data_IF_889793956332
#
_entry.id   IF_889793956332
#
_cell.length_a   1.000
_cell.length_b   1.000
_cell.length_c   1.000
_cell.angle_alpha   90.00
_cell.angle_beta   90.00
_cell.angle_gamma   90.00
#
_symmetry.space_group_name_H-M   'P 1'
#
loop_
_entity.id
_entity.type
_entity.pdbx_description
1 polymer ?
#
# COMPACT_ATOMS: atom_id res chain seq x y z
N UNK A 1 -19.28 41.83 34.57
CA UNK A 1 -18.09 41.61 33.82
C UNK A 1 -17.89 40.22 34.14
N UNK A 2 -18.90 39.16 33.26
CA UNK A 2 -18.85 38.00 32.25
C UNK A 2 -17.86 37.23 31.89
N UNK A 3 -16.54 36.27 33.40
CA UNK A 3 -15.82 36.17 32.53
C UNK A 3 -16.31 34.49 31.33
N UNK A 4 -16.34 34.07 30.27
CA UNK A 4 -16.61 32.87 29.92
C UNK A 4 -15.31 32.11 29.74
N UNK A 5 -15.87 31.35 30.68
CA UNK A 5 -14.85 29.86 30.39
C UNK A 5 -14.63 29.50 28.96
N UNK A 6 -13.80 28.89 28.85
CA UNK A 6 -13.38 28.55 27.76
C UNK A 6 -12.85 27.18 27.21
N UNK A 7 -13.95 26.35 27.38
CA UNK A 7 -13.45 24.61 27.04
C UNK A 7 -12.89 23.91 25.51
N UNK A 8 -11.37 23.77 26.02
CA UNK A 8 -10.77 23.59 25.44
C UNK A 8 -11.13 21.84 25.28
N UNK A 9 -12.12 21.48 24.19
CA UNK A 9 -12.03 20.18 23.65
C UNK A 9 -11.30 19.36 22.96
N UNK A 10 -10.19 18.62 23.67
CA UNK A 10 -9.06 18.20 23.15
C UNK A 10 -10.08 16.65 22.52
N UNK A 11 -10.39 16.74 21.20
CA UNK A 11 -9.89 15.46 20.49
C UNK A 11 -9.09 14.47 20.34
N UNK A 12 -8.98 13.65 21.44
CA UNK A 12 -8.20 12.53 21.24
C UNK A 12 -8.63 11.55 19.74
N UNK A 13 -8.28 11.74 18.65
CA UNK A 13 -8.22 10.83 17.56
C UNK A 13 -7.73 9.42 17.76
N UNK A 14 -8.73 8.43 17.99
CA UNK A 14 -8.39 6.78 18.19
C UNK A 14 -7.11 6.42 16.81
N UNK A 15 -6.73 5.85 17.85
CA UNK A 15 -5.81 5.52 16.45
C UNK A 15 -6.56 4.56 15.13
N UNK A 16 -6.13 4.82 14.31
CA UNK A 16 -6.39 3.83 12.95
C UNK A 16 -6.27 2.44 13.57
N UNK A 17 -7.05 1.40 13.29
CA UNK A 17 -6.88 -0.38 13.59
C UNK A 17 -5.84 -0.56 12.59
N UNK A 18 -4.81 -1.03 12.60
CA UNK A 18 -4.33 -1.44 11.99
C UNK A 18 -4.74 -2.98 11.64
N UNK A 19 -4.48 -3.67 10.51
CA UNK A 19 -5.04 -4.80 9.55
C UNK A 19 -4.18 -5.46 9.30
N UNK A 20 -3.79 -6.93 9.98
CA UNK A 20 -3.12 -7.88 9.23
C UNK A 20 -3.45 -8.33 7.96
N UNK A 21 -2.92 -8.90 7.16
CA UNK A 21 -3.14 -9.32 5.82
C UNK A 21 -2.22 -10.01 5.26
N UNK A 22 -2.46 -10.34 3.96
CA UNK A 22 -1.26 -10.95 3.01
C UNK A 22 -1.92 -9.94 1.51
N UNK A 23 -0.67 -10.18 0.49
CA UNK A 23 -0.58 -9.55 -0.60
C UNK A 23 -1.16 -10.97 -1.63
N UNK A 24 -2.33 -10.60 -2.84
CA UNK A 24 -2.72 -11.67 -3.84
C UNK A 24 -2.50 -11.25 -4.86
N UNK A 25 -2.23 -12.25 -6.43
CA UNK A 25 -2.55 -11.60 -7.53
C UNK A 25 -3.96 -11.82 -8.02
N UNK A 26 -4.78 -10.35 -7.96
CA UNK A 26 -6.19 -10.44 -9.02
C UNK A 26 -6.26 -11.30 -9.82
N UNK A 27 -5.48 -11.20 -10.81
CA UNK A 27 -5.49 -11.98 -12.50
C UNK A 27 -4.34 -11.17 -13.45
N UNK A 28 -3.93 -12.41 -13.27
CA UNK A 28 -2.72 -12.36 -14.32
C UNK A 28 -1.34 -13.33 -14.13
N UNK A 29 -0.56 -14.25 -14.28
CA UNK A 29 0.21 -15.10 -14.49
C UNK A 29 1.53 -14.07 -13.66
N UNK A 30 1.55 -13.30 -13.16
CA UNK A 30 2.44 -12.46 -12.06
C UNK A 30 2.62 -13.04 -11.14
N UNK A 31 3.68 -13.56 -10.74
CA UNK A 31 3.82 -13.85 -9.41
C UNK A 31 4.36 -13.06 -8.24
N UNK A 32 4.47 -11.88 -9.16
CA UNK A 32 5.11 -10.48 -8.65
C UNK A 32 4.11 -9.86 -7.79
N UNK A 33 3.62 -9.05 -6.73
CA UNK A 33 3.48 -7.60 -6.58
C UNK A 33 4.66 -6.45 -6.50
N UNK A 34 4.06 -5.71 -7.16
CA UNK A 34 4.62 -4.75 -7.05
C UNK A 34 4.41 -3.10 -5.76
N UNK A 35 5.31 -2.93 -4.80
CA UNK A 35 4.62 -2.24 -3.81
C UNK A 35 5.12 -0.37 -4.37
N UNK A 36 4.54 0.27 -4.40
CA UNK A 36 4.80 1.67 -4.72
C UNK A 36 5.08 2.84 -3.98
N UNK A 37 5.91 3.89 -4.02
CA UNK A 37 6.38 4.50 -2.95
C UNK A 37 4.93 5.80 -3.08
N UNK A 38 4.45 6.15 -4.28
CA UNK A 38 3.02 6.48 -4.20
C UNK A 38 2.22 6.20 -5.33
N UNK A 39 0.92 7.11 -5.52
CA UNK A 39 -0.53 7.07 -6.49
C UNK A 39 0.32 7.20 -7.66
N UNK A 40 1.25 8.07 -7.90
CA UNK A 40 1.22 8.40 -9.62
C UNK A 40 2.40 7.12 -9.99
N UNK A 41 3.22 6.92 -8.97
CA UNK A 41 4.47 5.54 -9.49
C UNK A 41 3.59 4.82 -9.49
N UNK A 42 2.19 4.16 -9.13
CA UNK A 42 1.29 3.27 -8.81
C UNK A 42 0.65 3.29 -10.09
N UNK A 43 -0.05 4.35 -10.61
CA UNK A 43 -1.16 4.55 -12.11
C UNK A 43 0.23 4.41 -13.22
N UNK A 44 1.23 4.95 -13.08
CA UNK A 44 2.21 5.01 -14.32
C UNK A 44 2.57 3.36 -14.73
N UNK A 45 2.86 2.93 -13.01
CA UNK A 45 3.64 1.75 -13.36
C UNK A 45 2.58 0.44 -13.52
N UNK A 46 1.11 0.78 -13.54
CA UNK A 46 0.40 0.23 -14.27
C UNK A 46 -0.12 0.13 -15.41
N UNK A 47 0.20 1.53 -15.90
CA UNK A 47 0.34 1.51 -17.40
C UNK A 47 1.46 0.84 -18.24
N UNK A 48 2.43 0.88 -17.79
CA UNK A 48 3.85 0.10 -17.83
C UNK A 48 3.77 -1.30 -18.12
N UNK A 49 2.79 -1.81 -17.00
CA UNK A 49 2.17 -3.69 -17.05
C UNK A 49 1.34 -4.04 -18.10
N UNK A 50 0.56 -3.00 -18.48
CA UNK A 50 -0.62 -2.89 -18.86
C UNK A 50 -0.29 -3.07 -20.55
N UNK A 51 1.07 -2.28 -20.93
CA UNK A 51 1.57 -1.90 -22.24
C UNK A 51 2.42 -3.36 -22.62
N UNK A 52 2.58 -4.01 -21.64
CA UNK A 52 3.90 -5.07 -21.87
C UNK A 52 4.95 -4.61 -22.21
N UNK A 53 5.40 -3.37 -21.60
CA UNK A 53 6.42 -2.44 -22.25
C UNK A 53 7.78 -3.00 -21.53
N UNK A 54 8.08 -4.14 -21.22
CA UNK A 54 9.30 -5.01 -20.50
C UNK A 54 10.35 -4.46 -20.33
N UNK A 55 10.97 -3.35 -21.60
CA UNK A 55 12.19 -2.42 -21.44
C UNK A 55 12.01 -1.24 -20.80
N UNK A 56 10.95 -0.62 -20.66
CA UNK A 56 10.25 -0.04 -19.99
C UNK A 56 10.45 -0.02 -18.45
N UNK A 57 10.12 -1.54 -18.11
CA UNK A 57 10.62 -1.63 -16.58
C UNK A 57 11.92 -1.52 -16.15
N UNK A 58 12.25 -1.10 -16.84
CA UNK A 58 13.62 -0.78 -16.35
C UNK A 58 14.31 0.49 -15.81
N UNK A 59 13.63 1.39 -16.29
CA UNK A 59 13.93 2.66 -16.02
C UNK A 59 12.73 3.60 -15.18
N UNK A 60 11.25 3.16 -16.02
CA UNK A 60 10.31 3.89 -15.38
C UNK A 60 9.72 2.92 -13.99
N UNK A 61 10.17 2.24 -13.54
CA UNK A 61 9.48 1.54 -12.15
C UNK A 61 10.85 1.89 -11.38
N UNK A 62 12.14 1.86 -11.88
CA UNK A 62 12.77 1.98 -10.49
C UNK A 62 12.94 3.53 -9.49
N UNK A 63 12.60 4.33 -10.14
CA UNK A 63 12.25 5.64 -9.03
C UNK A 63 10.85 5.53 -8.40
N UNK A 64 9.44 4.93 -8.89
CA UNK A 64 8.63 5.01 -8.42
C UNK A 64 8.05 3.51 -7.45
N UNK A 65 9.30 2.83 -7.24
CA UNK A 65 9.14 1.58 -6.96
C UNK A 65 9.84 1.56 -5.60
N UNK A 66 9.16 0.68 -4.36
CA UNK A 66 9.08 0.57 -3.03
C UNK A 66 9.98 -1.02 -3.31
N UNK A 67 9.25 -1.61 -3.24
CA UNK A 67 10.00 -3.54 -3.70
C UNK A 67 9.07 -4.25 -4.46
N UNK A 68 9.45 -5.91 -4.91
CA UNK A 68 8.75 -6.47 -5.55
C UNK A 68 8.49 -7.86 -4.99
N UNK A 69 7.77 -7.64 -4.22
CA UNK A 69 7.39 -8.94 -3.73
C UNK A 69 6.73 -10.31 -4.12
N UNK A 70 7.22 -11.46 -4.10
CA UNK A 70 7.15 -12.79 -4.56
C UNK A 70 6.01 -13.04 -3.91
N UNK A 71 4.84 -13.69 -4.39
CA UNK A 71 3.80 -13.64 -3.32
C UNK A 71 3.52 -15.29 -2.74
N UNK A 72 3.21 -15.33 -1.66
CA UNK A 72 1.94 -14.75 -0.91
C UNK A 72 2.79 -13.90 0.29
N UNK A 73 2.94 -12.70 0.53
CA UNK A 73 3.46 -11.83 1.36
C UNK A 73 2.30 -11.60 2.76
N UNK A 74 3.17 -11.55 3.57
CA UNK A 74 2.37 -10.96 5.22
C UNK A 74 2.53 -9.17 4.93
N UNK A 75 1.73 -8.78 5.09
CA UNK A 75 1.85 -7.25 4.97
C UNK A 75 0.84 -7.17 6.63
N UNK A 76 0.87 -5.70 6.69
CA UNK A 76 -0.18 -4.10 7.54
C UNK A 76 -0.82 -3.12 7.06
N UNK A 77 -1.88 -2.92 7.36
CA UNK A 77 -2.54 -1.46 6.65
C UNK A 77 -3.61 -1.06 7.85
N UNK A 78 -3.10 0.36 7.69
CA UNK A 78 -3.98 1.56 8.82
C UNK A 78 -5.49 1.44 8.08
N UNK A 79 -5.70 1.06 7.00
CA UNK A 79 -6.66 1.85 6.13
C UNK A 79 -6.70 0.79 4.98
N UNK A 80 -7.81 -0.02 5.30
CA UNK A 80 -7.89 -0.96 4.06
C UNK A 80 -8.96 -1.14 3.17
N UNK A 81 -9.80 -0.09 3.32
CA UNK A 81 -10.93 0.60 3.03
C UNK A 81 -11.00 1.03 1.79
N UNK A 82 -9.87 2.38 1.34
CA UNK A 82 -9.94 2.46 -0.46
C UNK A 82 -9.29 2.04 -1.39
N UNK A 83 -9.27 2.30 -2.67
CA UNK A 83 -8.81 1.30 -4.11
C UNK A 83 -7.37 1.08 -3.82
N UNK A 84 -6.90 2.25 -3.43
CA UNK A 84 -5.60 2.16 -3.11
C UNK A 84 -4.90 1.95 -1.71
N UNK A 85 -4.43 1.02 -1.50
CA UNK A 85 -4.14 0.66 0.14
C UNK A 85 -2.80 1.17 0.46
N UNK A 86 -2.71 1.92 1.47
CA UNK A 86 -0.97 1.81 2.21
C UNK A 86 -0.55 0.58 3.00
N UNK A 87 0.73 -0.34 2.65
CA UNK A 87 1.17 -1.78 3.04
C UNK A 87 3.02 -1.20 3.98
N UNK A 88 2.55 -1.84 4.90
CA UNK A 88 3.84 -2.17 5.01
C UNK A 88 3.80 -3.80 5.19
N UNK A 89 5.50 -4.11 4.54
CA UNK A 89 5.47 -5.54 4.76
C UNK A 89 6.30 -6.38 5.73
N UNK A 90 5.42 -7.45 6.61
CA UNK A 90 6.08 -7.71 7.89
C UNK A 90 6.83 -8.92 7.94
N UNK A 91 7.45 -9.61 6.58
CA UNK A 91 7.76 -10.72 6.78
C UNK A 91 8.80 -10.75 5.31
N UNK A 92 9.21 -12.15 5.70
CA UNK A 92 10.47 -12.79 4.42
C UNK A 92 11.59 -11.35 4.07
N UNK A 93 11.50 -11.58 3.07
CA UNK A 93 13.17 -10.92 2.40
C UNK A 93 12.86 -9.51 2.06
N UNK A 94 11.98 -9.06 1.67
CA UNK A 94 11.07 -7.18 2.06
C UNK A 94 10.30 -7.10 3.29
N UNK A 95 10.50 -7.37 4.43
CA UNK A 95 10.26 -7.11 5.21
C UNK A 95 10.56 -5.61 6.01
N UNK A 96 9.57 -4.44 6.28
CA UNK A 96 9.92 -3.16 5.84
C UNK A 96 9.65 -2.15 5.25
N UNK A 97 9.60 -3.19 3.87
CA UNK A 97 9.14 -2.37 2.87
C UNK A 97 7.73 -1.38 2.84
N UNK A 98 7.59 -0.62 2.47
CA UNK A 98 6.55 0.59 2.59
C UNK A 98 6.00 0.78 1.42
N UNK A 99 4.76 0.90 0.96
CA UNK A 99 4.19 1.60 -0.32
C UNK A 99 2.58 1.72 -0.40
N UNK A 100 2.18 1.74 -1.69
CA UNK A 100 1.14 1.48 -1.67
C UNK A 100 0.79 0.44 -2.98
N UNK A 101 -0.38 -0.35 -2.88
CA UNK A 101 -0.81 -1.42 -4.06
C UNK A 101 -2.47 -1.12 -3.68
N UNK A 102 -3.35 -1.69 -5.02
CA UNK A 102 -4.76 -1.85 -5.12
C UNK A 102 -5.23 -2.69 -4.23
N UNK A 103 -6.50 -2.55 -3.98
CA UNK A 103 -7.12 -2.64 -2.81
C UNK A 103 -7.34 -4.57 -2.82
N UNK A 104 -7.94 -4.94 -4.01
CA UNK A 104 -8.00 -6.27 -4.87
C UNK A 104 -6.89 -6.65 -4.76
N UNK A 105 -5.63 -6.56 -4.33
CA UNK A 105 -4.03 -7.03 -4.05
C UNK A 105 -3.88 -7.13 -2.76
N UNK A 106 -4.83 -7.09 -2.06
CA UNK A 106 -5.25 -7.49 -0.20
C UNK A 106 -6.29 -8.52 0.34
N UNK A 107 -5.65 -9.14 0.47
CA UNK A 107 -6.57 -9.95 1.60
C UNK A 107 -6.25 -10.35 2.85
N UNK A 108 -7.56 -9.53 3.69
CA UNK A 108 -7.42 -9.29 5.45
C UNK A 108 -7.24 -10.56 5.97
N UNK A 109 -6.56 -11.31 7.00
CA UNK A 109 -6.62 -12.00 7.83
C UNK A 109 -7.75 -12.20 8.37
N UNK A 110 -9.00 -13.09 8.50
CA UNK A 110 -9.71 -13.25 9.54
C UNK A 110 -9.35 -13.61 11.48
#
# INVERSE_FOLDING_TARGET
MRLALALVAVLIASPALAVDGKLVVSEDKQETIFVWKDEAALLDGEAVLAANAGDLIGSALNDGFACGIRLPQRVITADPTPDIIRVIVVGGEHAGCRGLVRRENFVPKR
#
